data_IF_685323407308
#
_entry.id   IF_685323407308
#
_cell.length_a   1.000
_cell.length_b   1.000
_cell.length_c   1.000
_cell.angle_alpha   90.00
_cell.angle_beta   90.00
_cell.angle_gamma   90.00
#
_symmetry.space_group_name_H-M   'P 1'
#
loop_
_entity.id
_entity.type
_entity.pdbx_description
1 polymer ?
#
# COMPACT_ATOMS: atom_id res chain seq x y z
N UNK A 1 -5.45 -5.19 0.28
CA UNK A 1 -5.43 -3.41 0.41
C UNK A 1 -4.32 -2.82 1.26
N UNK A 2 -3.73 -2.15 1.10
CA UNK A 2 -2.95 -2.04 1.67
C UNK A 2 -3.21 -0.60 2.53
N UNK A 3 -4.23 0.27 2.60
CA UNK A 3 -4.29 1.11 3.81
C UNK A 3 -5.75 1.55 3.47
N UNK A 4 -6.73 2.25 4.13
CA UNK A 4 -7.95 2.79 3.97
C UNK A 4 -8.14 3.80 4.31
N UNK A 5 -6.82 4.68 5.12
CA UNK A 5 -6.98 5.76 6.10
C UNK A 5 -7.14 6.97 5.24
N UNK A 6 -7.74 8.12 5.84
CA UNK A 6 -7.42 9.73 5.48
C UNK A 6 -6.79 10.76 5.80
N UNK A 7 -6.54 11.55 5.78
CA UNK A 7 -5.87 12.72 6.17
C UNK A 7 -5.48 13.17 7.43
N UNK A 8 -5.94 12.15 7.94
CA UNK A 8 -6.15 12.03 9.55
C UNK A 8 -5.14 10.97 9.94
N UNK A 9 -3.88 11.37 10.93
CA UNK A 9 -3.11 10.44 11.12
C UNK A 9 -3.35 8.80 12.12
N UNK A 10 -3.60 7.98 12.05
CA UNK A 10 -4.00 7.05 13.06
C UNK A 10 -2.45 5.63 12.57
N UNK A 11 -2.40 5.50 13.87
CA UNK A 11 -0.95 4.29 14.19
C UNK A 11 -1.22 3.28 13.80
N UNK A 12 -2.68 2.81 13.97
CA UNK A 12 -2.79 1.54 13.70
C UNK A 12 -3.46 1.25 12.40
N UNK A 13 -3.30 2.29 11.22
CA UNK A 13 -4.03 2.10 9.80
C UNK A 13 -3.56 3.10 9.08
N UNK A 14 -2.72 2.79 7.74
CA UNK A 14 -2.05 3.15 6.98
C UNK A 14 -3.14 4.41 6.33
N UNK A 15 -2.45 4.82 5.37
CA UNK A 15 -3.17 6.04 4.85
C UNK A 15 -3.37 5.60 3.49
N UNK A 16 -4.44 6.05 2.63
CA UNK A 16 -5.51 5.49 1.29
C UNK A 16 -3.89 5.12 0.52
N UNK A 17 -3.67 3.86 0.08
CA UNK A 17 -3.47 2.78 -0.33
C UNK A 17 -4.09 1.16 -1.23
N UNK A 18 -3.80 1.08 -2.73
CA UNK A 18 -4.30 -0.31 -3.15
C UNK A 18 -3.26 -0.78 -3.98
N UNK A 19 -3.01 -2.11 -3.37
CA UNK A 19 -2.05 -3.00 -4.21
C UNK A 19 -3.03 -4.08 -5.07
N UNK A 20 -2.86 -3.66 -6.42
CA UNK A 20 -3.95 -4.91 -7.55
C UNK A 20 -2.86 -5.50 -8.07
N UNK A 21 -2.91 -6.79 -8.18
CA UNK A 21 -2.40 -7.81 -8.73
C UNK A 21 -2.90 -8.10 -10.08
N UNK A 22 -2.52 -8.65 -11.12
CA UNK A 22 -3.09 -9.01 -12.87
C UNK A 22 -2.07 -9.45 -12.99
N UNK A 23 -2.65 -10.76 -13.22
CA UNK A 23 -1.40 -11.84 -13.64
C UNK A 23 0.33 -11.85 -13.13
N UNK A 24 1.05 -11.59 -14.10
CA UNK A 24 2.64 -11.06 -13.45
C UNK A 24 2.85 -9.58 -13.09
N UNK A 25 1.61 -8.80 -13.25
CA UNK A 25 1.67 -7.11 -12.83
C UNK A 25 1.16 -6.84 -11.70
N UNK A 26 2.04 -6.10 -11.02
CA UNK A 26 1.44 -6.02 -9.63
C UNK A 26 1.63 -4.11 -9.69
N UNK A 27 0.54 -3.29 -9.51
CA UNK A 27 0.02 -1.96 -9.77
C UNK A 27 -0.26 -1.61 -7.92
N UNK A 28 0.44 -0.40 -7.67
CA UNK A 28 0.20 0.85 -6.51
C UNK A 28 -0.81 1.97 -6.98
N UNK A 29 -1.88 1.87 -6.56
CA UNK A 29 -2.88 2.88 -6.59
C UNK A 29 -2.95 3.25 -5.34
N UNK A 30 -2.58 4.74 -5.08
CA UNK A 30 -1.44 5.74 -3.75
C UNK A 30 -1.13 5.61 -3.23
N UNK A 31 -0.33 6.47 -2.72
CA UNK A 31 0.67 6.50 -1.21
C UNK A 31 0.46 6.75 -0.46
N UNK A 32 -0.14 6.38 -0.09
CA UNK A 32 -0.54 7.15 1.88
C UNK A 32 0.28 6.69 2.58
N UNK A 33 0.38 7.16 3.83
CA UNK A 33 1.43 7.01 5.16
C UNK A 33 1.33 5.76 5.15
N UNK A 34 2.55 4.88 5.17
CA UNK A 34 2.70 3.43 5.49
C UNK A 34 2.19 2.48 4.25
N UNK A 35 2.34 3.50 3.63
CA UNK A 35 2.03 2.00 1.90
C UNK A 35 3.01 1.06 2.01
N UNK A 36 4.65 2.13 1.90
CA UNK A 36 5.48 1.20 1.31
C UNK A 36 5.75 0.09 3.00
N UNK A 37 5.23 0.52 3.88
CA UNK A 37 5.42 -0.72 5.09
C UNK A 37 5.05 -1.97 4.73
N UNK A 38 3.23 -1.59 4.11
CA UNK A 38 2.23 -2.25 3.97
C UNK A 38 2.84 -3.14 2.86
N UNK A 39 3.58 -2.83 1.90
CA UNK A 39 3.78 -3.74 0.70
C UNK A 39 5.26 -4.81 1.37
N UNK A 40 5.89 -4.35 2.22
CA UNK A 40 6.43 -4.84 2.75
C UNK A 40 6.43 -6.07 3.82
N UNK A 41 5.23 -5.54 4.42
CA UNK A 41 4.45 -6.97 4.93
C UNK A 41 3.67 -7.87 4.49
N UNK A 42 3.18 -7.53 2.89
CA UNK A 42 2.76 -7.91 2.01
C UNK A 42 3.50 -9.21 1.38
N UNK A 43 5.03 -8.85 1.16
CA UNK A 43 5.93 -9.69 0.73
C UNK A 43 6.47 -8.83 -1.03
N UNK A 44 5.85 -7.69 -1.30
CA UNK A 44 5.89 -7.08 -2.48
C UNK A 44 7.26 -5.97 -1.95
N UNK A 45 7.95 -6.20 -3.11
CA UNK A 45 9.01 -4.98 -3.10
C UNK A 45 8.71 -3.63 -3.84
N UNK A 46 9.06 -2.65 -2.87
CA UNK A 46 8.25 -1.58 -3.38
C UNK A 46 8.98 -0.85 -5.14
N UNK A 47 9.84 -1.90 -5.77
CA UNK A 47 10.21 -1.76 -6.92
C UNK A 47 9.65 -2.22 -7.80
N UNK A 48 9.01 -3.04 -7.47
CA UNK A 48 8.27 -4.04 -8.27
C UNK A 48 6.40 -3.53 -8.24
N UNK A 49 6.19 -2.47 -8.01
CA UNK A 49 4.80 -1.88 -8.28
C UNK A 49 4.54 -0.72 -8.82
#
# INVERSE_FOLDING_TARGET
MLGTGTPAPLAHRAGSSYLVQIGDESLLFDCGPGSVRRLLEAGVSPADV
#
